data_IF_847088789309
#
_entry.id   IF_847088789309
#
_cell.length_a   1.000
_cell.length_b   1.000
_cell.length_c   1.000
_cell.angle_alpha   90.00
_cell.angle_beta   90.00
_cell.angle_gamma   90.00
#
_symmetry.space_group_name_H-M   'P 1'
#
loop_
_entity.id
_entity.type
_entity.pdbx_description
1 polymer ?
#
# COMPACT_ATOMS: atom_id res chain seq x y z
N UNK A 1 -18.60 -5.11 19.64
CA UNK A 1 -17.45 -4.26 18.95
C UNK A 1 -16.48 -4.66 19.72
N UNK A 2 -15.06 -5.21 19.16
CA UNK A 2 -13.56 -5.30 19.92
C UNK A 2 -13.35 -4.53 20.82
N UNK A 3 -13.26 -4.02 22.01
CA UNK A 3 -12.40 -3.32 22.39
C UNK A 3 -10.73 -3.15 22.06
N UNK A 4 -10.43 -2.48 21.38
CA UNK A 4 -9.52 -2.03 20.59
C UNK A 4 -8.54 -2.00 21.96
N UNK A 5 -7.26 -2.36 21.98
CA UNK A 5 -6.38 -1.64 23.35
C UNK A 5 -5.88 -0.19 22.38
N UNK A 6 -5.66 0.30 23.04
CA UNK A 6 -5.60 2.25 23.44
C UNK A 6 -4.25 2.31 21.98
N UNK A 7 -4.26 3.19 20.99
CA UNK A 7 -3.12 2.99 20.12
C UNK A 7 -3.32 2.22 19.33
N UNK A 8 -3.56 0.92 19.01
CA UNK A 8 -3.44 0.09 18.12
C UNK A 8 -4.14 0.34 16.62
N UNK A 9 -3.68 0.86 15.29
CA UNK A 9 -4.22 0.70 14.26
C UNK A 9 -5.88 -0.06 14.24
N UNK A 10 -6.70 0.43 13.67
CA UNK A 10 -7.56 -0.12 12.73
C UNK A 10 -7.58 -1.23 11.70
N UNK A 11 -8.01 -1.96 12.00
CA UNK A 11 -8.16 -3.15 10.75
C UNK A 11 -9.29 -3.93 10.21
N UNK A 12 -9.62 -4.60 9.08
CA UNK A 12 -11.08 -5.19 9.13
C UNK A 12 -10.14 -7.04 8.95
N UNK A 13 -10.61 -7.35 9.16
CA UNK A 13 -10.24 -8.82 9.11
C UNK A 13 -11.18 -10.09 8.85
N UNK A 14 -10.47 -11.22 8.12
CA UNK A 14 -11.39 -12.54 7.83
C UNK A 14 -10.92 -13.74 7.91
N UNK A 15 -11.05 -15.08 7.66
CA UNK A 15 -10.71 -16.04 7.46
C UNK A 15 -10.01 -16.61 9.32
N UNK A 16 -9.78 -18.33 8.86
CA UNK A 16 -9.57 -18.73 10.51
C UNK A 16 -7.61 -18.05 10.78
N UNK A 17 -8.37 -18.20 12.38
CA UNK A 17 -6.74 -17.93 12.52
C UNK A 17 -6.11 -18.97 13.20
N UNK A 18 -6.19 -20.07 12.48
CA UNK A 18 -5.28 -20.99 12.71
C UNK A 18 -4.53 -21.57 11.49
N UNK A 19 -4.97 -20.52 10.21
CA UNK A 19 -4.51 -20.74 8.81
C UNK A 19 -2.82 -20.87 8.67
N UNK A 20 -2.19 -21.17 7.16
CA UNK A 20 -1.06 -21.64 7.03
C UNK A 20 -0.35 -20.20 6.81
N UNK A 21 -1.17 -19.50 6.64
CA UNK A 21 -0.66 -17.85 6.14
C UNK A 21 -1.64 -17.06 6.73
N UNK A 22 -1.03 -16.13 7.16
CA UNK A 22 -1.64 -14.48 7.54
C UNK A 22 -1.63 -13.53 6.44
N UNK A 23 -1.91 -12.76 5.54
CA UNK A 23 -1.34 -11.75 4.97
C UNK A 23 -2.10 -10.61 5.78
N UNK A 24 -1.47 -9.09 5.61
CA UNK A 24 -1.60 -8.17 6.06
C UNK A 24 -1.49 -7.19 5.12
N UNK A 25 -2.36 -6.48 4.53
CA UNK A 25 -2.87 -5.66 3.13
C UNK A 25 -2.75 -3.95 3.53
N UNK A 26 -1.45 -3.20 3.12
CA UNK A 26 -0.61 -2.18 3.67
C UNK A 26 -1.27 -1.05 2.53
N UNK A 27 -2.24 -0.40 2.42
CA UNK A 27 -2.67 1.05 1.32
C UNK A 27 -1.69 2.14 1.52
N UNK A 28 -1.60 2.20 0.23
CA UNK A 28 -1.34 3.47 0.01
C UNK A 28 -1.41 4.81 0.08
N UNK A 29 -0.89 5.48 -0.39
CA UNK A 29 -1.38 7.85 0.95
C UNK A 29 -2.85 7.51 0.54
N UNK A 30 -3.55 7.25 -0.59
CA UNK A 30 -4.65 7.33 -0.86
C UNK A 30 -5.92 6.05 -0.06
N UNK A 31 -5.45 5.41 0.50
CA UNK A 31 -6.02 4.60 0.45
C UNK A 31 -6.85 4.55 1.95
N UNK A 32 -6.97 3.04 2.36
CA UNK A 32 -7.56 2.93 3.60
C UNK A 32 -7.81 1.23 3.30
N UNK A 33 -8.24 0.52 4.49
CA UNK A 33 -8.73 -0.92 4.85
C UNK A 33 -9.93 -1.69 4.46
N UNK A 34 -10.38 -0.37 3.60
CA UNK A 34 -11.58 -0.60 3.07
C UNK A 34 -11.36 -1.04 1.51
N UNK A 35 -10.19 0.08 0.86
CA UNK A 35 -9.89 -0.57 -0.59
C UNK A 35 -9.27 -2.06 -0.57
N UNK A 36 -9.02 -2.80 0.47
CA UNK A 36 -8.87 -3.95 0.29
C UNK A 36 -9.74 -5.46 0.85
N UNK A 37 -10.97 -4.81 1.14
CA UNK A 37 -12.21 -5.45 1.39
C UNK A 37 -12.24 -6.52 0.63
N UNK A 38 -12.22 -6.51 -0.79
CA UNK A 38 -12.29 -7.50 -2.02
C UNK A 38 -11.18 -8.49 -1.88
N UNK A 39 -9.96 -7.94 -1.79
CA UNK A 39 -9.10 -8.77 -0.86
C UNK A 39 -8.70 -9.69 0.19
N UNK A 40 -9.21 -8.81 1.00
CA UNK A 40 -9.26 -10.01 2.03
C UNK A 40 -10.57 -11.36 2.33
N UNK A 41 -11.65 -10.41 1.70
CA UNK A 41 -12.93 -11.75 1.95
C UNK A 41 -12.21 -12.35 0.64
N UNK A 42 -11.90 -12.47 -0.71
CA UNK A 42 -11.14 -13.86 -1.51
C UNK A 42 -9.85 -14.50 -0.57
N UNK A 43 -9.21 -13.88 -0.33
CA UNK A 43 -8.19 -15.10 1.02
C UNK A 43 -8.52 -15.67 1.87
N UNK A 44 -9.85 -14.81 2.87
CA UNK A 44 -10.40 -15.41 3.33
C UNK A 44 -11.53 -17.17 2.95
N UNK A 45 -11.50 -16.42 1.70
CA UNK A 45 -12.84 -17.56 0.98
C UNK A 45 -11.88 -19.23 0.49
N UNK A 46 -10.41 -18.45 0.54
CA UNK A 46 -9.80 -19.89 -0.04
C UNK A 46 -9.08 -20.22 1.49
N UNK A 47 -9.15 -20.23 3.12
CA UNK A 47 -9.04 -20.45 4.01
C UNK A 47 -7.42 -19.94 4.45
N UNK A 48 -7.11 -18.38 3.83
CA UNK A 48 -6.24 -17.83 4.55
C UNK A 48 -6.98 -16.96 5.45
N UNK A 49 -5.87 -16.27 6.80
CA UNK A 49 -6.40 -15.46 7.34
C UNK A 49 -6.02 -13.80 6.89
N UNK A 50 -6.36 -13.15 6.31
CA UNK A 50 -6.64 -11.81 5.88
C UNK A 50 -7.02 -10.99 6.31
N UNK A 51 -6.18 -9.96 6.76
CA UNK A 51 -6.46 -8.82 7.83
C UNK A 51 -6.15 -7.26 6.34
N UNK A 52 -6.42 -6.00 6.90
CA UNK A 52 -6.34 -4.68 5.96
C UNK A 52 -6.16 -4.03 6.74
N UNK A 53 -5.64 -2.97 7.39
CA UNK A 53 -5.30 -1.57 7.88
C UNK A 53 -5.84 -0.56 7.73
N UNK A 54 -6.18 0.61 8.80
CA UNK A 54 -6.09 2.00 8.28
C UNK A 54 -4.58 2.24 9.05
N UNK A 55 -3.70 3.11 8.11
CA UNK A 55 -2.47 3.64 8.63
C UNK A 55 -2.98 4.38 9.44
N UNK A 56 -2.23 4.61 10.62
CA UNK A 56 -2.35 6.03 11.47
C UNK A 56 -2.49 7.00 10.52
N UNK A 57 -3.62 7.59 11.58
CA UNK A 57 -4.82 8.84 11.09
C UNK A 57 -5.50 8.97 9.81
N UNK A 58 -6.03 7.53 9.27
CA UNK A 58 -6.72 7.38 8.14
C UNK A 58 -7.29 6.49 8.57
N UNK A 59 -9.37 6.49 8.16
CA UNK A 59 -10.13 5.77 8.17
C UNK A 59 -10.65 5.85 9.91
N UNK A 60 -10.13 4.60 10.62
CA UNK A 60 -10.54 4.93 11.94
C UNK A 60 -9.37 4.57 13.12
N UNK A 61 -8.25 4.81 12.53
CA UNK A 61 -6.95 4.72 13.52
C UNK A 61 -6.54 6.05 13.35
N UNK A 62 -6.31 6.40 15.00
CA UNK A 62 -5.43 7.73 15.88
C UNK A 62 -4.82 7.93 14.45
N UNK A 63 -4.13 9.03 14.65
CA UNK A 63 -3.06 9.79 14.02
C UNK A 63 -1.80 9.56 15.33
N UNK A 64 -0.73 9.69 14.33
CA UNK A 64 0.31 9.97 15.30
C UNK A 64 0.81 11.30 15.17
N UNK A 65 1.45 11.56 16.83
CA UNK A 65 2.13 12.64 17.11
C UNK A 65 3.22 12.98 15.76
N UNK A 66 4.10 12.06 15.26
CA UNK A 66 4.59 12.19 14.15
C UNK A 66 4.38 11.25 13.68
N UNK A 67 4.15 11.35 12.22
CA UNK A 67 4.35 10.60 10.93
C UNK A 67 5.34 9.72 10.20
N UNK A 68 6.02 9.15 10.79
CA UNK A 68 7.24 8.57 9.95
C UNK A 68 7.48 7.12 9.53
N UNK A 69 7.97 6.60 8.66
CA UNK A 69 7.93 5.39 8.09
C UNK A 69 8.59 4.51 9.14
N UNK A 70 9.24 4.44 10.44
CA UNK A 70 9.63 4.03 11.65
C UNK A 70 8.69 3.69 12.54
N UNK A 71 7.18 5.00 13.12
CA UNK A 71 6.47 5.00 13.51
C UNK A 71 5.14 4.29 12.78
N UNK A 72 5.11 4.47 11.54
CA UNK A 72 4.09 3.48 10.97
C UNK A 72 4.48 1.85 11.24
N UNK A 73 6.09 1.48 10.93
CA UNK A 73 6.08 -0.03 10.99
C UNK A 73 6.20 -0.36 12.43
N UNK A 74 6.19 0.62 13.56
CA UNK A 74 5.85 0.25 15.20
C UNK A 74 4.16 0.11 15.41
N UNK A 75 3.85 0.81 14.46
CA UNK A 75 2.30 0.88 14.55
C UNK A 75 1.52 -0.65 13.95
N UNK A 76 1.96 -0.83 12.99
CA UNK A 76 2.27 -2.10 12.59
C UNK A 76 2.16 -3.24 12.99
N UNK A 77 3.07 -3.70 14.16
CA UNK A 77 3.61 -4.31 14.65
C UNK A 77 2.94 -4.51 15.85
N UNK A 78 2.25 -3.42 16.80
CA UNK A 78 1.53 -3.62 17.38
C UNK A 78 0.34 -3.67 16.90
N UNK A 79 -0.65 -3.51 15.47
CA UNK A 79 -1.39 -3.97 14.88
C UNK A 79 -1.21 -5.59 15.12
N UNK A 80 -0.01 -6.50 14.80
CA UNK A 80 -0.06 -7.80 14.61
C UNK A 80 -0.12 -8.42 16.04
N UNK A 81 0.74 -7.64 17.20
CA UNK A 81 0.51 -7.98 18.82
C UNK A 81 -1.13 -7.80 19.20
N UNK A 82 -1.96 -6.87 18.60
CA UNK A 82 -3.02 -7.01 19.04
C UNK A 82 -4.43 -8.22 18.21
N UNK A 83 -3.81 -7.93 17.15
CA UNK A 83 -4.27 -9.42 15.90
C UNK A 83 -3.99 -10.46 16.54
N UNK A 84 -3.14 -10.78 17.68
CA UNK A 84 -2.42 -12.22 17.69
C UNK A 84 -1.65 -12.97 16.24
N UNK A 85 -0.86 -12.08 15.58
CA UNK A 85 -0.40 -12.41 14.32
C UNK A 85 1.10 -12.76 14.52
N UNK A 86 1.91 -13.83 14.76
CA UNK A 86 3.43 -14.45 15.39
C UNK A 86 4.07 -13.39 14.19
N UNK A 87 3.78 -14.32 12.59
CA UNK A 87 4.14 -13.99 11.45
C UNK A 87 3.20 -13.62 10.73
N UNK A 88 3.45 -12.42 9.35
CA UNK A 88 2.54 -12.21 8.15
C UNK A 88 3.35 -12.06 6.77
N UNK A 89 2.62 -12.20 6.26
CA UNK A 89 3.11 -11.80 4.18
C UNK A 89 2.54 -10.68 4.29
N UNK A 90 3.80 -9.38 4.21
CA UNK A 90 2.82 -8.30 4.38
C UNK A 90 2.66 -8.10 2.90
N UNK A 91 1.40 -7.62 2.11
CA UNK A 91 1.03 -6.92 1.01
C UNK A 91 1.16 -5.47 0.76
N UNK A 92 1.91 -5.01 0.42
CA UNK A 92 2.05 -3.56 0.78
C UNK A 92 2.15 -2.51 -0.53
N UNK A 93 0.86 -2.09 -0.90
CA UNK A 93 0.61 -1.05 -2.14
C UNK A 93 1.39 0.68 -1.88
N UNK A 94 2.29 0.68 -2.99
CA UNK A 94 2.77 2.07 -3.31
C UNK A 94 3.15 2.37 -1.51
N UNK A 95 2.47 3.64 -0.87
CA UNK A 95 3.51 4.11 0.48
C UNK A 95 3.42 2.36 1.61
N UNK A 96 2.06 1.60 1.53
CA UNK A 96 2.22 0.43 2.37
C UNK A 96 3.30 -0.65 1.85
N UNK A 97 4.21 -0.82 0.89
CA UNK A 97 5.26 -1.43 0.10
C UNK A 97 6.34 -0.54 1.40
N UNK A 98 6.32 0.65 1.39
CA UNK A 98 7.08 1.23 1.93
C UNK A 98 7.45 0.88 3.19
N UNK A 99 6.31 1.45 4.01
CA UNK A 99 5.75 0.48 5.14
C UNK A 99 6.40 -0.84 5.59
N UNK A 100 5.84 -1.92 4.41
CA UNK A 100 6.50 -3.60 4.78
C UNK A 100 8.20 -3.30 4.50
N UNK A 101 8.68 -2.82 3.55
CA UNK A 101 10.60 -2.35 3.54
C UNK A 101 10.74 -1.74 5.13
N UNK A 102 10.34 -0.63 5.73
CA UNK A 102 10.47 -0.46 6.97
C UNK A 102 10.00 -1.54 8.02
N UNK A 103 9.04 -1.96 8.14
CA UNK A 103 9.10 -3.42 8.85
C UNK A 103 10.14 -3.93 8.97
N UNK A 104 10.58 -4.87 7.42
CA UNK A 104 11.64 -5.68 7.56
C UNK A 104 12.99 -5.22 8.48
N UNK A 105 13.13 -3.73 7.95
CA UNK A 105 14.61 -3.41 8.79
C UNK A 105 14.12 -3.30 10.13
N UNK A 106 13.02 -2.97 10.90
CA UNK A 106 12.56 -3.38 12.09
C UNK A 106 12.69 -4.15 13.18
N UNK A 107 11.62 -5.33 12.51
CA UNK A 107 11.06 -6.47 13.08
C UNK A 107 11.01 -8.08 12.08
N UNK A 108 12.06 -7.79 11.55
CA UNK A 108 12.15 -9.30 10.22
C UNK A 108 11.32 -10.47 10.75
N UNK A 109 11.61 -10.77 12.30
CA UNK A 109 11.36 -11.98 12.55
C UNK A 109 9.54 -11.80 12.62
N UNK A 110 9.02 -10.89 12.60
CA UNK A 110 7.32 -10.55 12.09
C UNK A 110 6.72 -11.17 10.72
N UNK A 111 7.75 -11.19 10.07
CA UNK A 111 7.48 -10.97 8.31
C UNK A 111 7.95 -12.30 7.91
N UNK A 112 6.92 -13.24 7.30
CA UNK A 112 7.11 -14.33 6.45
C UNK A 112 7.11 -14.60 5.27
N UNK A 113 6.56 -13.46 4.77
CA UNK A 113 7.18 -12.76 3.27
C UNK A 113 6.71 -11.42 3.16
N UNK A 114 7.10 -10.82 1.51
CA UNK A 114 6.76 -9.71 1.35
C UNK A 114 6.51 -10.27 -0.10
N UNK A 115 5.06 -8.98 -0.40
CA UNK A 115 4.77 -8.81 -2.02
C UNK A 115 4.50 -7.41 -1.97
N UNK A 116 5.46 -6.34 -2.74
CA UNK A 116 5.52 -5.34 -2.82
C UNK A 116 5.15 -4.46 -4.05
N UNK A 117 3.78 -4.03 -4.05
CA UNK A 117 3.37 -4.01 -4.87
C UNK A 117 3.30 -2.38 -5.67
N UNK A 118 3.72 -1.60 -6.75
CA UNK A 118 3.48 -0.35 -7.35
C UNK A 118 4.24 0.60 -6.34
N UNK A 119 5.82 0.11 -5.54
CA UNK A 119 6.48 0.46 -4.66
C UNK A 119 7.50 0.96 -5.10
N UNK A 120 8.10 1.80 -4.01
CA UNK A 120 9.80 1.49 -4.17
C UNK A 120 10.36 1.53 -2.89
N UNK A 121 11.48 1.39 -2.74
CA UNK A 121 12.83 1.30 -2.06
C UNK A 121 13.88 2.83 -1.56
N UNK A 122 12.88 3.77 -2.19
CA UNK A 122 13.38 4.77 -1.79
C UNK A 122 12.45 6.45 -2.95
N UNK A 123 12.46 7.58 -2.15
CA UNK A 123 11.95 8.26 -2.90
C UNK A 123 12.96 9.20 -3.59
N UNK A 124 13.34 8.91 -5.10
CA UNK A 124 14.68 10.10 -5.72
C UNK A 124 15.86 9.67 -5.16
N UNK A 125 16.53 10.88 -5.23
CA UNK A 125 17.74 11.18 -4.66
C UNK A 125 17.44 11.90 -3.66
N UNK A 126 18.17 11.94 -2.84
CA UNK A 126 17.95 12.50 -1.10
C UNK A 126 18.29 14.00 -1.73
N UNK A 127 19.46 14.56 -2.45
CA UNK A 127 20.10 15.93 -2.55
C UNK A 127 18.95 16.40 -3.53
N UNK A 128 18.06 17.03 -3.93
CA UNK A 128 17.58 18.00 -4.71
C UNK A 128 16.19 18.71 -4.77
N UNK A 129 15.61 19.23 -5.27
CA UNK A 129 14.73 20.03 -5.10
C UNK A 129 13.82 19.23 -5.72
N UNK A 130 14.11 18.24 -6.18
CA UNK A 130 12.64 17.29 -6.32
C UNK A 130 11.48 16.93 -5.36
N UNK A 131 11.79 16.66 -4.84
CA UNK A 131 11.55 16.09 -2.88
C UNK A 131 10.37 17.44 -2.76
N UNK A 132 10.90 18.86 -2.72
CA UNK A 132 10.44 19.78 -2.51
C UNK A 132 9.46 20.18 -3.71
N UNK A 133 9.52 20.27 -5.01
CA UNK A 133 8.86 20.48 -6.23
C UNK A 133 7.70 19.42 -5.83
N UNK A 134 7.57 18.33 -5.51
CA UNK A 134 6.58 16.73 -5.74
C UNK A 134 5.60 17.51 -4.52
N UNK A 135 6.45 17.62 -3.31
CA UNK A 135 5.53 17.88 -1.98
C UNK A 135 4.51 19.44 -2.66
N UNK A 136 5.14 20.38 -3.17
CA UNK A 136 4.43 21.69 -3.19
C UNK A 136 3.27 21.18 -4.58
N UNK A 137 3.52 21.01 -5.70
CA UNK A 137 2.61 20.01 -6.32
C UNK A 137 1.50 19.53 -5.48
N UNK A 138 1.81 18.48 -5.32
CA UNK A 138 0.43 17.78 -4.63
C UNK A 138 -0.17 18.37 -3.92
N UNK A 139 0.52 19.26 -2.69
CA UNK A 139 -0.07 20.53 -1.95
C UNK A 139 -0.73 21.55 -2.74
N UNK A 140 -0.42 21.79 -3.84
CA UNK A 140 -1.04 23.41 -4.62
C UNK A 140 -2.76 23.02 -4.45
N UNK A 141 -3.56 22.44 -4.95
CA UNK A 141 -4.52 21.63 -4.74
C UNK A 141 -5.40 22.19 -3.42
N UNK A 142 -4.92 21.67 -2.15
CA UNK A 142 -5.30 21.89 -0.86
C UNK A 142 -4.89 23.12 -0.34
N UNK A 143 -3.44 23.81 -0.32
CA UNK A 143 -3.15 25.27 0.03
C UNK A 143 -4.20 26.21 -0.62
N UNK A 144 -4.56 25.97 -2.06
CA UNK A 144 -5.73 26.67 -2.17
C UNK A 144 -7.01 26.63 -1.99
N UNK A 145 -7.29 26.21 -0.61
CA UNK A 145 -8.47 25.42 -0.77
C UNK A 145 -9.49 24.50 -1.16
N UNK A 146 -8.85 23.79 -2.21
CA UNK A 146 -9.61 22.61 -2.73
C UNK A 146 -9.76 21.47 -1.61
N UNK A 147 -10.78 20.77 -1.91
CA UNK A 147 -10.98 19.27 -0.68
C UNK A 147 -10.45 18.23 -1.34
N UNK A 148 -10.33 17.05 -0.35
CA UNK A 148 -9.91 15.92 -1.03
C UNK A 148 -10.61 15.34 -2.00
N UNK A 149 -11.28 15.27 -2.36
CA UNK A 149 -12.38 15.23 -3.32
C UNK A 149 -12.12 15.60 -4.53
N UNK A 150 -11.56 17.18 -4.68
CA UNK A 150 -10.92 17.54 -5.99
C UNK A 150 -9.51 17.45 -6.18
N UNK A 151 -8.86 16.63 -4.96
CA UNK A 151 -7.40 16.15 -5.01
C UNK A 151 -7.68 14.64 -5.77
N UNK A 152 -8.71 13.78 -5.15
CA UNK A 152 -8.73 12.70 -6.16
C UNK A 152 -9.64 12.92 -7.12
N UNK A 153 -10.48 13.56 -7.92
CA UNK A 153 -10.91 13.86 -9.04
C UNK A 153 -9.71 14.14 -10.58
N UNK A 154 -8.35 14.67 -9.34
CA UNK A 154 -7.03 15.09 -10.33
C UNK A 154 -6.45 13.73 -10.47
N UNK A 155 -5.95 13.40 -9.50
CA UNK A 155 -4.99 12.50 -9.35
C UNK A 155 -5.19 10.86 -9.41
N UNK A 156 -6.56 10.46 -9.18
CA UNK A 156 -7.09 9.19 -9.43
C UNK A 156 -6.92 8.93 -11.24
N UNK A 157 -7.16 9.55 -12.33
CA UNK A 157 -7.00 9.69 -13.73
C UNK A 157 -5.58 9.20 -14.58
N UNK A 158 -4.65 10.53 -13.51
CA UNK A 158 -3.29 10.14 -13.88
C UNK A 158 -2.70 8.94 -13.54
N UNK A 159 -3.14 7.93 -12.14
CA UNK A 159 -2.62 6.81 -12.07
C UNK A 159 -3.46 5.60 -12.35
N UNK A 160 -3.94 5.15 -13.41
CA UNK A 160 -4.37 4.19 -14.25
C UNK A 160 -3.81 3.97 -15.34
N UNK A 161 -4.13 2.97 -16.02
CA UNK A 161 -3.93 2.72 -16.90
C UNK A 161 -4.42 3.79 -18.16
N UNK A 162 -4.02 4.19 -19.26
CA UNK A 162 -4.47 5.02 -20.52
C UNK A 162 -5.67 4.52 -20.92
N UNK A 163 -6.88 3.12 -20.80
CA UNK A 163 -7.89 2.90 -21.17
C UNK A 163 -8.86 2.55 -19.87
N UNK A 164 -8.47 2.55 -18.80
CA UNK A 164 -8.99 2.21 -17.92
C UNK A 164 -10.62 3.18 -17.19
N UNK A 165 -10.37 4.34 -17.35
CA UNK A 165 -11.25 5.37 -17.74
C UNK A 165 -11.35 6.01 -18.96
N UNK A 166 -12.72 6.65 -19.44
CA UNK A 166 -12.56 7.14 -20.44
C UNK A 166 -12.07 8.39 -20.57
N UNK A 167 -12.25 9.40 -21.59
CA UNK A 167 -11.52 10.66 -21.60
C UNK A 167 -12.66 11.53 -20.89
N UNK A 168 -12.55 12.08 -19.98
CA UNK A 168 -13.24 13.14 -19.46
C UNK A 168 -14.42 12.39 -19.06
N UNK A 169 -14.21 11.27 -18.31
CA UNK A 169 -15.08 10.86 -17.88
C UNK A 169 -15.54 11.16 -16.09
N UNK A 170 -16.64 11.19 -15.73
CA UNK A 170 -17.41 11.80 -14.24
C UNK A 170 -17.06 10.66 -13.57
N UNK A 171 -17.11 10.83 -12.18
CA UNK A 171 -17.09 9.71 -11.04
C UNK A 171 -18.29 8.72 -11.18
N UNK A 172 -19.32 9.42 -11.51
CA UNK A 172 -20.57 8.28 -12.20
C UNK A 172 -20.16 7.34 -13.09
N UNK A 173 -18.95 7.41 -14.15
CA UNK A 173 -18.51 6.26 -15.30
C UNK A 173 -17.38 5.84 -14.72
N UNK A 174 -17.10 6.04 -13.27
CA UNK A 174 -15.68 5.24 -13.18
C UNK A 174 -16.40 3.55 -12.60
N UNK A 175 -15.43 2.82 -13.16
CA UNK A 175 -15.56 1.37 -12.42
C UNK A 175 -15.58 1.70 -11.34
N UNK A 176 -16.47 0.50 -11.01
CA UNK A 176 -17.00 0.08 -9.19
C UNK A 176 -15.21 0.66 -8.54
N UNK A 177 -14.19 0.16 -8.33
CA UNK A 177 -12.83 -0.18 -8.21
C UNK A 177 -12.66 1.08 -7.94
N UNK A 178 -12.45 1.74 -9.12
CA UNK A 178 -11.93 3.09 -9.16
C UNK A 178 -12.67 4.36 -8.25
N UNK A 179 -13.88 4.03 -8.56
CA UNK A 179 -14.99 4.65 -7.53
C UNK A 179 -14.45 4.60 -5.90
N UNK A 180 -14.07 3.25 -5.72
CA UNK A 180 -13.90 3.11 -4.52
C UNK A 180 -12.65 3.98 -4.16
N UNK A 181 -11.52 3.72 -4.81
CA UNK A 181 -10.26 4.40 -5.05
C UNK A 181 -10.38 5.93 -4.61
N UNK A 182 -11.25 5.86 -5.28
CA UNK A 182 -11.73 7.78 -5.53
C UNK A 182 -12.34 7.96 -3.76
N UNK A 183 -13.41 7.08 -4.00
CA UNK A 183 -13.63 7.33 -2.36
C UNK A 183 -12.68 7.34 -1.10
N UNK A 184 -12.08 6.24 -1.39
CA UNK A 184 -11.02 6.62 -0.17
C UNK A 184 -10.17 7.33 -0.11
N UNK A 185 -9.54 8.14 -1.27
CA UNK A 185 -8.79 8.84 -1.50
C UNK A 185 -9.13 10.51 -0.55
N UNK A 186 -10.52 10.44 -1.48
CA UNK A 186 -11.56 11.70 -0.55
C UNK A 186 -11.87 11.75 1.00
N UNK A 187 -11.80 10.34 1.33
CA UNK A 187 -12.19 10.61 2.66
C UNK A 187 -10.57 10.85 3.82
N UNK A 188 -9.71 11.22 3.05
CA UNK A 188 -8.45 10.84 3.70
C UNK A 188 -8.28 12.47 4.41
N UNK A 189 -8.07 12.56 5.85
CA UNK A 189 -8.02 13.84 6.18
C UNK A 189 -6.80 14.99 5.80
N UNK A 190 -7.00 16.11 5.30
CA UNK A 190 -6.27 16.63 4.95
C UNK A 190 -4.91 16.85 5.34
N UNK A 191 -4.55 17.09 6.75
CA UNK A 191 -3.70 16.79 7.65
C UNK A 191 -2.88 15.73 7.88
N UNK A 192 -3.21 14.57 7.52
CA UNK A 192 -3.03 13.52 7.26
C UNK A 192 -1.84 12.97 6.31
N UNK A 193 -2.71 13.85 5.12
CA UNK A 193 -2.40 13.35 3.84
C UNK A 193 -0.97 14.25 3.01
N UNK A 194 -0.81 15.62 4.33
CA UNK A 194 0.06 16.72 3.85
C UNK A 194 1.38 16.03 4.85
N UNK A 195 0.98 15.18 5.91
CA UNK A 195 1.73 14.25 6.72
C UNK A 195 2.28 12.87 6.20
N UNK A 196 1.86 12.68 5.08
CA UNK A 196 2.13 11.13 4.44
C UNK A 196 3.27 11.68 3.42
N UNK A 197 2.49 12.56 2.45
CA UNK A 197 3.69 13.28 1.53
C UNK A 197 4.87 13.57 2.42
N UNK A 198 4.83 14.33 3.22
CA UNK A 198 6.31 15.20 3.88
C UNK A 198 7.20 13.50 4.19
N UNK A 199 6.07 12.77 5.05
CA UNK A 199 6.83 11.07 5.29
C UNK A 199 7.74 10.52 4.06
N UNK A 200 6.88 10.28 2.77
CA UNK A 200 7.08 9.33 1.78
C UNK A 200 8.87 10.32 1.06
N UNK A 201 8.44 11.83 0.54
CA UNK A 201 9.78 12.20 0.02
C UNK A 201 11.30 11.79 0.75
N UNK A 202 11.11 11.17 2.83
CA UNK A 202 12.08 11.29 3.13
C UNK A 202 12.74 9.70 3.39
N UNK A 203 11.54 9.05 2.17
CA UNK A 203 12.05 7.44 2.57
C UNK A 203 13.47 6.96 2.43
N UNK A 204 13.45 6.15 2.85
CA UNK A 204 14.85 5.65 1.99
C UNK A 204 15.26 4.15 2.98
N UNK A 205 15.18 2.98 2.24
CA UNK A 205 15.48 1.81 2.34
C UNK A 205 16.12 0.96 1.09
N UNK A 206 16.97 1.68 0.86
CA UNK A 206 17.57 0.57 -0.43
C UNK A 206 18.62 -0.06 0.04
N UNK A 207 19.43 -0.03 0.94
CA UNK A 207 20.33 -0.08 2.34
C UNK A 207 19.44 -2.12 2.43
N UNK A 208 18.75 -1.70 2.76
CA UNK A 208 17.87 -3.01 3.21
C UNK A 208 17.82 -4.10 2.51
N UNK A 209 17.39 -4.38 1.29
CA UNK A 209 17.26 -4.75 -0.02
C UNK A 209 18.06 -6.37 -0.02
N UNK A 210 19.13 -5.94 -0.06
CA UNK A 210 20.67 -7.22 0.23
C UNK A 210 19.92 -8.14 1.71
N UNK A 211 19.42 -7.63 2.62
CA UNK A 211 19.13 -8.19 4.11
C UNK A 211 17.82 -8.82 3.79
N UNK A 212 16.87 -8.59 2.91
CA UNK A 212 15.41 -9.18 2.66
C UNK A 212 15.45 -10.94 2.74
N UNK A 213 15.50 -11.93 3.37
CA UNK A 213 15.70 -13.37 3.29
C UNK A 213 14.66 -13.88 3.23
N UNK A 214 13.49 -13.10 3.45
CA UNK A 214 12.08 -14.03 3.01
C UNK A 214 12.02 -14.19 1.80
N UNK A 215 10.87 -15.10 0.89
CA UNK A 215 10.32 -14.98 -0.34
C UNK A 215 9.21 -13.34 0.05
N UNK A 216 9.82 -13.36 -1.45
CA UNK A 216 9.86 -12.05 -1.94
C UNK A 216 9.14 -11.47 -3.31
N UNK A 217 7.98 -10.84 -3.66
CA UNK A 217 7.76 -11.05 -4.88
C UNK A 217 7.70 -8.69 -5.46
N UNK A 218 8.45 -8.49 -6.14
CA UNK A 218 8.13 -7.21 -6.52
C UNK A 218 6.90 -7.38 -7.81
N UNK A 219 5.80 -6.61 -7.88
CA UNK A 219 4.69 -7.10 -8.37
C UNK A 219 4.59 -4.94 -8.80
N UNK A 220 4.68 -5.31 -10.09
CA UNK A 220 4.20 -3.84 -11.31
C UNK A 220 3.10 -3.92 -12.10
N UNK A 221 2.57 -2.81 -11.88
CA UNK A 221 1.72 -2.52 -13.24
C UNK A 221 2.16 -2.08 -14.42
N UNK A 222 2.08 -2.56 -16.01
CA UNK A 222 2.61 -2.36 -17.10
C UNK A 222 2.40 -0.57 -17.18
N UNK A 223 1.72 0.15 -17.17
CA UNK A 223 1.32 1.41 -17.26
C UNK A 223 1.62 2.11 -16.29
N UNK A 224 1.96 1.68 -15.20
CA UNK A 224 2.34 2.58 -13.73
C UNK A 224 3.51 3.73 -14.13
N UNK A 225 3.56 5.00 -13.93
CA UNK A 225 4.02 5.71 -13.87
C UNK A 225 4.53 6.76 -12.65
N UNK A 226 3.72 6.39 -11.48
CA UNK A 226 4.28 6.82 -10.43
C UNK A 226 5.19 5.53 -9.61
N UNK A 227 5.13 4.54 -9.91
CA UNK A 227 6.32 3.68 -9.44
C UNK A 227 6.41 2.51 -10.69
N UNK A 228 7.32 2.61 -11.58
CA UNK A 228 7.38 2.47 -13.28
C UNK A 228 8.01 0.98 -12.70
N UNK A 229 7.44 0.10 -13.82
CA UNK A 229 8.13 -1.56 -13.46
C UNK A 229 9.41 -1.52 -13.71
N UNK A 230 9.98 -0.49 -14.08
CA UNK A 230 11.52 -0.78 -14.05
C UNK A 230 12.01 -0.48 -12.61
N UNK A 231 11.50 0.33 -11.85
CA UNK A 231 11.86 0.46 -10.56
C UNK A 231 11.66 -1.04 -9.79
N UNK A 232 10.78 -1.47 -9.45
CA UNK A 232 10.46 -2.63 -9.10
C UNK A 232 11.07 -3.64 -9.71
N UNK A 233 11.24 -4.21 -11.13
CA UNK A 233 12.70 -4.96 -11.67
C UNK A 233 14.00 -4.90 -11.22
N UNK A 234 14.12 -3.63 -10.86
CA UNK A 234 15.82 -3.52 -9.98
C UNK A 234 15.84 -3.97 -8.56
N UNK A 235 14.88 -3.58 -8.11
CA UNK A 235 14.38 -3.78 -6.52
C UNK A 235 14.34 -5.20 -6.58
N UNK A 236 14.12 -6.01 -7.20
CA UNK A 236 13.51 -7.52 -7.03
C UNK A 236 15.31 -8.28 -7.56
N UNK A 237 15.59 -7.57 -8.51
CA UNK A 237 17.24 -7.98 -8.92
C UNK A 237 18.11 -7.94 -7.56
N UNK A 238 18.16 -6.57 -6.41
CA UNK A 238 18.70 -6.48 -5.14
C UNK A 238 18.01 -7.27 -4.34
N UNK A 239 17.20 -8.58 -4.03
CA UNK A 239 16.43 -9.08 -3.09
C UNK A 239 17.24 -10.62 -3.72
N UNK A 240 17.75 -11.38 -2.96
CA UNK A 240 18.30 -12.84 -2.78
C UNK A 240 17.07 -13.62 -3.50
N UNK A 241 16.49 -14.07 -4.47
CA UNK A 241 15.75 -15.05 -4.64
C UNK A 241 14.31 -14.22 -4.71
N UNK A 242 14.51 -12.89 -5.19
CA UNK A 242 12.93 -11.94 -5.17
C UNK A 242 12.34 -12.57 -6.32
N UNK A 243 10.97 -12.48 -6.31
CA UNK A 243 10.25 -12.55 -7.86
C UNK A 243 10.12 -11.52 -8.21
N UNK A 244 9.53 -11.46 -9.68
CA UNK A 244 8.69 -10.30 -10.19
C UNK A 244 7.80 -10.21 -11.42
N UNK A 245 6.78 -9.73 -11.27
CA UNK A 245 5.69 -9.92 -12.23
C UNK A 245 5.31 -8.54 -12.38
N UNK A 246 4.75 -8.26 -13.59
CA UNK A 246 4.23 -7.23 -14.40
C UNK A 246 2.79 -7.57 -14.71
N UNK A 247 1.74 -6.96 -14.12
CA UNK A 247 1.02 -7.04 -14.42
C UNK A 247 0.05 -6.51 -15.79
N UNK A 248 0.04 -6.83 -16.84
CA UNK A 248 -0.34 -6.61 -18.64
C UNK A 248 -1.96 -5.46 -18.31
N UNK A 249 -1.36 -4.69 -19.05
CA UNK A 249 -2.67 -2.96 -19.20
C UNK A 249 -3.06 -2.69 -18.20
N UNK A 250 -2.91 -2.82 -16.55
CA UNK A 250 -2.63 -1.78 -15.37
C UNK A 250 -1.89 -0.89 -14.97
N UNK A 251 -2.15 0.07 -13.94
CA UNK A 251 -1.56 1.29 -13.86
C UNK A 251 -1.51 1.09 -12.45
N UNK A 252 -0.88 2.38 -11.39
CA UNK A 252 -0.53 2.41 -10.34
C UNK A 252 -1.72 1.54 -9.33
N UNK A 253 -2.60 1.78 -9.87
CA UNK A 253 -4.36 1.12 -8.66
C UNK A 253 -4.48 0.00 -9.20
N UNK A 254 -3.33 -0.86 -9.61
CA UNK A 254 -3.95 -2.16 -9.80
C UNK A 254 -4.85 -3.25 -9.58
N UNK A 255 -5.11 -3.04 -8.03
CA UNK A 255 -6.11 -4.16 -7.51
C UNK A 255 -6.96 -3.62 -7.88
N UNK A 256 -7.44 -1.61 -7.80
CA UNK A 256 -8.95 -1.06 -7.86
C UNK A 256 -9.34 -1.09 -9.50
N UNK A 257 -8.10 -1.35 -10.04
CA UNK A 257 -8.22 -1.08 -11.68
C UNK A 257 -8.98 -2.64 -12.31
N UNK A 258 -7.91 -3.77 -12.03
CA UNK A 258 -8.53 -5.03 -11.94
C UNK A 258 -8.11 -5.93 -10.74
N UNK A 259 -8.99 -6.53 -10.01
CA UNK A 259 -8.90 -7.44 -8.86
C UNK A 259 -8.55 -8.34 -9.17
N UNK A 260 -8.90 -9.28 -10.22
CA UNK A 260 -8.57 -10.53 -10.96
C UNK A 260 -6.96 -10.81 -10.59
N UNK A 261 -6.38 -10.27 -11.48
CA UNK A 261 -4.93 -9.92 -11.68
C UNK A 261 -3.74 -10.30 -10.69
N UNK A 262 -4.29 -9.11 -9.93
CA UNK A 262 -3.84 -8.77 -8.65
C UNK A 262 -3.78 -10.15 -7.82
N UNK A 263 -4.82 -10.40 -6.83
CA UNK A 263 -5.13 -11.82 -6.18
C UNK A 263 -4.94 -12.83 -6.82
N UNK A 264 -4.63 -12.92 -8.28
CA UNK A 264 -4.07 -14.11 -9.20
C UNK A 264 -2.52 -13.92 -8.40
N UNK A 265 -2.27 -13.17 -8.92
CA UNK A 265 -0.81 -13.02 -8.92
C UNK A 265 0.20 -13.32 -7.36
N UNK A 266 -0.56 -12.66 -6.42
CA UNK A 266 -0.48 -12.69 -4.88
C UNK A 266 -0.48 -14.00 -4.36
N UNK A 267 -1.86 -14.85 -4.91
CA UNK A 267 -2.28 -15.94 -4.58
C UNK A 267 -1.34 -16.90 -4.90
N UNK A 268 -0.59 -17.05 -6.13
CA UNK A 268 0.56 -17.95 -7.19
C UNK A 268 2.23 -17.45 -6.03
N UNK A 269 1.91 -16.52 -5.65
CA UNK A 269 3.41 -16.29 -4.79
C UNK A 269 2.58 -17.25 -3.28
N UNK A 270 1.84 -16.72 -2.64
CA UNK A 270 1.43 -17.51 -1.65
C UNK A 270 1.57 -19.07 -1.59
N UNK A 271 1.03 -19.60 -2.57
CA UNK A 271 0.56 -20.86 -2.75
C UNK A 271 1.92 -21.42 -3.14
N UNK A 272 2.73 -20.97 -3.36
CA UNK A 272 4.31 -21.42 -4.11
C UNK A 272 5.16 -21.55 -2.64
N UNK A 273 5.19 -20.67 -1.18
CA UNK A 273 6.32 -20.11 0.00
C UNK A 273 5.18 -21.02 1.11
N UNK A 274 4.07 -21.19 0.96
CA UNK A 274 3.08 -20.95 2.38
C UNK A 274 2.66 -21.79 2.33
#
# INVERSE_FOLDING_TARGET
MMHRPEGAPAWIEAGPKDATATLVFLHGIGGGKKGFQSSVDYFASLEYRALAWDMPGYGDSLALESLTFKNLAQSLEKMLDVAQVNKAVLVGHSMGGMVALQAWSQCPERIAGLVIAASSPAFGQQDGDFQQQFVAQRLAPLNAGKTMTQVADKLIPTMVAPNALPVGATLAQYPEGLALAHACMSAVPPATYRASLQALVKFEQRSALPTISVPTLCLAGEHDKTAPPEVLRRMAQKISGAEYECLAGLGHLMGFEKEAPFHEAVLKFVRRHF
#
